data_IF_650056169270
#
_entry.id   IF_650056169270
#
_cell.length_a   1.000
_cell.length_b   1.000
_cell.length_c   1.000
_cell.angle_alpha   90.00
_cell.angle_beta   90.00
_cell.angle_gamma   90.00
#
_symmetry.space_group_name_H-M   'P 1'
#
loop_
_entity.id
_entity.type
_entity.pdbx_description
1 polymer ?
#
# COMPACT_ATOMS: atom_id res chain seq x y z
N UNK A 1 11.22 11.60 -48.56
CA UNK A 1 10.51 13.16 -47.88
C UNK A 1 9.09 12.44 -47.59
N UNK A 2 9.15 12.14 -46.14
CA UNK A 2 7.72 12.06 -45.94
C UNK A 2 8.02 11.84 -44.60
N UNK A 3 7.10 13.34 -44.15
CA UNK A 3 6.35 14.08 -43.05
C UNK A 3 5.22 13.32 -42.44
N UNK A 4 5.91 12.73 -41.44
CA UNK A 4 4.98 12.32 -40.14
C UNK A 4 4.38 13.54 -39.47
N UNK A 5 2.91 13.92 -39.50
CA UNK A 5 1.91 14.78 -38.89
C UNK A 5 2.53 14.17 -37.12
N UNK A 6 2.77 14.65 -36.30
CA UNK A 6 2.31 14.14 -35.03
C UNK A 6 0.95 15.54 -34.68
N UNK A 7 0.28 14.31 -34.41
CA UNK A 7 -1.12 14.85 -33.81
C UNK A 7 -1.10 15.17 -32.15
N UNK A 8 -1.53 16.51 -32.01
CA UNK A 8 -2.33 17.08 -30.78
C UNK A 8 -2.94 16.32 -30.11
N UNK A 9 -2.27 15.67 -28.80
CA UNK A 9 -3.17 15.42 -27.99
C UNK A 9 -2.47 15.85 -26.43
N UNK A 10 -2.20 17.09 -26.35
CA UNK A 10 -1.40 17.25 -25.15
C UNK A 10 -2.77 18.31 -24.01
N UNK A 11 -3.62 18.62 -24.39
CA UNK A 11 -4.45 19.33 -24.10
C UNK A 11 -4.67 19.26 -22.40
N UNK A 12 -4.87 18.18 -21.42
CA UNK A 12 -5.20 17.99 -20.45
C UNK A 12 -3.98 18.72 -19.23
N UNK A 13 -2.72 19.20 -18.93
CA UNK A 13 -2.19 19.45 -18.00
C UNK A 13 -1.60 21.12 -18.04
N UNK A 14 -2.20 21.44 -18.63
CA UNK A 14 -1.58 23.21 -19.07
C UNK A 14 -2.54 23.81 -17.47
N UNK A 15 -2.19 23.82 -16.29
CA UNK A 15 -2.80 24.48 -15.28
C UNK A 15 -1.55 25.40 -15.30
N UNK A 16 -1.29 26.23 -16.44
CA UNK A 16 -0.57 28.07 -15.97
C UNK A 16 -1.56 28.76 -15.21
N UNK A 17 -0.96 28.67 -13.95
CA UNK A 17 -1.01 29.13 -12.84
C UNK A 17 -0.82 30.82 -13.18
N UNK A 18 -1.37 31.43 -14.04
CA UNK A 18 -1.34 33.07 -14.18
C UNK A 18 -2.47 33.96 -13.42
N UNK A 19 -1.81 33.65 -12.21
CA UNK A 19 -2.60 34.26 -11.33
C UNK A 19 -1.65 35.71 -11.10
N UNK A 20 -2.51 36.59 -11.84
CA UNK A 20 -2.44 38.20 -11.08
C UNK A 20 -2.91 38.65 -9.86
N UNK A 21 -2.33 37.66 -8.73
CA UNK A 21 -2.66 37.26 -7.29
C UNK A 21 -2.34 38.60 -6.46
N UNK A 22 -2.95 39.72 -6.35
CA UNK A 22 -2.87 40.55 -5.62
C UNK A 22 -2.33 40.43 -4.02
N UNK A 23 -1.57 39.45 -4.02
CA UNK A 23 -1.34 39.20 -2.90
C UNK A 23 0.13 40.17 -1.95
N UNK A 24 0.23 40.75 -1.49
CA UNK A 24 0.81 41.51 -0.57
C UNK A 24 2.03 40.62 -0.84
N UNK A 25 3.10 41.31 -1.84
CA UNK A 25 4.37 40.62 -1.69
C UNK A 25 5.19 40.38 -0.29
N UNK A 26 5.50 39.07 0.24
CA UNK A 26 6.11 38.22 1.50
C UNK A 26 6.87 39.53 1.95
N UNK A 27 7.21 40.89 2.03
CA UNK A 27 7.83 41.91 2.44
C UNK A 27 7.46 42.65 3.54
N UNK A 28 6.04 42.60 3.44
CA UNK A 28 5.14 43.74 3.93
C UNK A 28 4.78 43.44 5.60
N UNK A 29 4.84 41.67 5.69
CA UNK A 29 4.32 41.12 6.50
C UNK A 29 4.68 41.58 8.00
N UNK A 30 4.03 41.68 9.13
CA UNK A 30 4.38 41.39 10.29
C UNK A 30 4.02 40.27 11.13
N UNK A 31 4.57 39.68 12.33
CA UNK A 31 4.47 38.62 12.74
C UNK A 31 2.05 38.64 12.79
N UNK A 32 1.64 39.58 13.27
CA UNK A 32 0.43 39.34 14.06
C UNK A 32 -0.40 39.19 12.28
N UNK A 33 0.10 40.15 11.12
CA UNK A 33 -0.57 40.12 10.21
C UNK A 33 -0.20 38.98 9.20
N UNK A 34 0.32 38.43 9.62
CA UNK A 34 0.85 37.15 8.34
C UNK A 34 0.29 35.56 9.04
N UNK A 35 0.24 35.71 11.12
CA UNK A 35 -1.20 35.04 11.14
C UNK A 35 -2.85 35.34 10.58
N UNK A 36 -3.03 36.40 10.89
CA UNK A 36 -4.39 36.72 10.25
C UNK A 36 -4.27 36.42 8.76
N UNK A 37 -3.42 36.81 8.11
CA UNK A 37 -3.47 36.43 6.24
C UNK A 37 -3.55 35.27 6.57
N UNK A 38 -3.00 34.05 7.33
CA UNK A 38 -2.61 33.04 7.25
C UNK A 38 -3.92 32.48 7.55
N UNK A 39 -4.91 32.30 8.49
CA UNK A 39 -6.14 32.49 8.54
C UNK A 39 -7.56 32.67 7.58
N UNK A 40 -7.34 33.70 6.97
CA UNK A 40 -8.15 34.34 6.07
C UNK A 40 -8.01 33.54 4.95
N UNK A 41 -6.57 32.85 3.93
CA UNK A 41 -6.78 33.37 2.90
C UNK A 41 -5.83 31.60 2.71
N UNK A 42 -5.85 30.46 3.96
CA UNK A 42 -5.44 29.69 3.76
C UNK A 42 -6.20 28.04 2.76
N UNK A 43 -7.70 28.24 3.03
CA UNK A 43 -8.24 27.75 2.14
C UNK A 43 -9.14 28.80 0.34
N UNK A 44 -8.26 29.50 0.44
CA UNK A 44 -8.80 30.85 -0.91
C UNK A 44 -7.40 29.73 -2.24
N UNK A 45 -8.12 29.02 -2.86
CA UNK A 45 -7.14 28.47 -4.20
C UNK A 45 -6.09 29.42 -4.58
N UNK A 46 -6.73 31.14 -4.81
CA UNK A 46 -6.42 32.07 -5.29
C UNK A 46 -4.63 32.58 -4.45
N UNK A 47 -4.88 32.20 -3.52
CA UNK A 47 -4.02 32.31 -2.25
C UNK A 47 -1.92 31.75 -2.30
N UNK A 48 -1.53 32.87 -2.31
CA UNK A 48 0.17 31.56 -2.25
C UNK A 48 0.35 30.93 -1.28
N UNK A 49 -0.17 31.25 -0.08
CA UNK A 49 -0.44 29.69 0.91
C UNK A 49 -1.35 28.77 0.78
N UNK A 50 -2.54 28.64 0.06
CA UNK A 50 -3.71 28.11 -0.48
C UNK A 50 -3.31 26.03 0.11
N UNK A 51 -3.47 25.86 0.35
CA UNK A 51 -3.47 24.11 1.24
C UNK A 51 -2.39 23.87 1.31
N UNK A 52 -1.50 24.93 1.61
CA UNK A 52 0.57 24.53 1.61
C UNK A 52 0.23 23.72 3.26
N UNK A 53 1.80 23.32 2.70
CA UNK A 53 2.43 21.99 4.03
C UNK A 53 2.90 23.19 4.62
N UNK A 54 3.58 22.51 5.90
CA UNK A 54 4.30 23.35 6.91
C UNK A 54 5.80 24.11 6.40
N UNK A 55 5.86 23.50 5.32
CA UNK A 55 8.00 24.35 4.65
C UNK A 55 7.22 25.49 3.74
N UNK A 56 5.89 25.25 2.93
CA UNK A 56 5.70 26.08 1.95
C UNK A 56 5.13 27.60 2.68
N UNK A 57 3.92 27.27 3.90
CA UNK A 57 3.70 28.30 4.60
C UNK A 57 4.99 29.30 5.22
N UNK A 58 6.07 28.58 5.90
CA UNK A 58 7.55 28.72 6.44
C UNK A 58 8.02 29.65 5.74
N UNK A 59 7.94 29.41 4.21
CA UNK A 59 8.63 30.09 3.19
C UNK A 59 8.26 31.26 3.10
N UNK A 60 6.79 31.43 2.46
CA UNK A 60 5.84 32.43 2.11
C UNK A 60 6.11 33.63 3.32
N UNK A 61 5.88 33.23 4.27
CA UNK A 61 5.79 34.13 5.06
C UNK A 61 7.42 34.34 5.37
N UNK A 62 8.51 34.37 5.04
CA UNK A 62 10.03 34.45 5.58
C UNK A 62 10.56 33.62 6.93
N UNK A 63 10.00 33.02 7.33
CA UNK A 63 10.47 32.36 8.58
C UNK A 63 9.22 33.13 9.74
N UNK A 64 8.84 34.42 9.22
CA UNK A 64 7.54 35.20 10.29
C UNK A 64 7.50 34.26 11.53
N UNK A 65 6.62 33.18 11.05
CA UNK A 65 5.73 32.59 11.66
C UNK A 65 6.32 31.22 11.95
N UNK A 66 6.80 30.85 13.52
CA UNK A 66 7.16 29.82 14.18
C UNK A 66 6.80 28.36 13.72
N UNK A 67 7.51 27.54 13.48
CA UNK A 67 7.09 25.93 12.78
C UNK A 67 5.69 25.42 13.79
N UNK A 68 6.40 25.60 15.45
CA UNK A 68 5.02 24.96 16.08
C UNK A 68 3.97 25.53 15.63
N UNK A 69 3.52 26.70 15.52
CA UNK A 69 2.49 27.50 15.26
C UNK A 69 1.20 26.75 13.95
N UNK A 70 2.61 26.87 13.20
CA UNK A 70 2.21 26.49 11.68
C UNK A 70 1.34 25.47 11.83
N UNK A 71 2.81 24.06 12.89
CA UNK A 71 1.52 23.04 12.64
C UNK A 71 0.53 22.85 13.39
N UNK A 72 0.59 24.09 14.79
CA UNK A 72 -1.08 23.86 15.39
C UNK A 72 -2.00 24.01 14.83
N UNK A 73 -1.44 25.90 13.48
CA UNK A 73 -2.98 25.91 12.66
C UNK A 73 -3.20 24.45 12.06
N UNK A 74 -2.44 23.99 11.22
CA UNK A 74 -2.54 22.68 10.19
C UNK A 74 -2.96 21.52 10.92
N UNK A 75 -2.85 21.17 12.08
CA UNK A 75 -3.54 20.40 13.06
C UNK A 75 -4.88 20.30 13.32
N UNK A 76 -5.29 22.06 13.35
CA UNK A 76 -6.61 21.99 12.91
C UNK A 76 -7.85 22.40 11.67
N UNK A 77 -7.18 22.40 11.20
CA UNK A 77 -7.52 22.24 9.52
C UNK A 77 -7.70 21.16 9.03
N UNK A 78 -9.32 20.81 8.73
CA UNK A 78 -9.54 19.59 8.30
C UNK A 78 -9.29 19.09 7.00
N UNK A 79 -9.22 19.57 6.28
CA UNK A 79 -8.50 18.91 4.99
C UNK A 79 -7.69 19.24 4.32
N UNK A 80 -6.41 19.59 5.57
CA UNK A 80 -5.37 19.57 5.77
C UNK A 80 -5.12 18.17 6.49
N UNK A 81 -5.68 17.76 7.34
CA UNK A 81 -5.56 16.62 8.37
C UNK A 81 -6.20 15.14 7.55
N UNK A 82 -7.00 15.07 6.52
CA UNK A 82 -7.43 14.38 5.99
C UNK A 82 -6.72 13.80 4.75
N UNK A 83 -6.13 15.04 4.05
CA UNK A 83 -5.38 14.03 3.03
C UNK A 83 -3.19 14.54 3.18
N UNK A 84 -3.40 14.67 4.95
CA UNK A 84 -1.96 14.55 4.75
C UNK A 84 -1.46 13.25 5.32
N UNK A 85 -0.35 12.92 4.77
CA UNK A 85 0.05 11.33 4.74
C UNK A 85 0.49 11.09 6.41
N UNK A 86 0.08 9.85 6.32
CA UNK A 86 0.61 9.31 8.09
C UNK A 86 1.86 9.19 7.88
N UNK A 87 3.13 9.77 8.62
CA UNK A 87 3.98 8.80 8.50
C UNK A 87 3.97 7.52 9.12
N UNK A 88 3.92 6.65 8.23
CA UNK A 88 4.31 5.30 8.76
C UNK A 88 6.01 5.03 9.91
N UNK A 89 5.15 5.04 11.29
CA UNK A 89 5.95 4.63 12.04
C UNK A 89 7.41 4.02 11.40
N UNK A 90 8.87 4.16 11.87
CA UNK A 90 9.71 3.21 11.37
C UNK A 90 9.42 1.90 11.93
N UNK A 91 9.99 1.11 11.04
CA UNK A 91 9.72 -0.43 11.88
C UNK A 91 11.15 -1.05 11.96
N UNK A 92 11.20 -1.82 12.55
CA UNK A 92 12.36 -2.41 12.53
C UNK A 92 12.70 -3.49 11.50
N UNK A 93 13.28 -3.20 11.05
CA UNK A 93 13.61 -4.26 9.98
C UNK A 93 13.85 -5.65 10.26
N UNK A 94 13.47 -6.46 9.64
CA UNK A 94 13.85 -7.86 10.13
C UNK A 94 14.83 -8.73 9.12
N UNK A 95 15.79 -8.93 9.13
CA UNK A 95 16.95 -9.53 8.56
C UNK A 95 16.50 -10.91 8.18
N UNK A 96 16.54 -11.48 6.73
CA UNK A 96 16.59 -12.61 6.64
C UNK A 96 17.81 -13.02 5.68
N UNK A 97 18.49 -13.73 6.28
CA UNK A 97 19.56 -14.02 5.37
C UNK A 97 20.39 -15.27 4.76
N UNK A 98 19.24 -16.22 4.64
CA UNK A 98 19.06 -17.54 3.92
C UNK A 98 17.90 -17.77 3.21
N UNK A 99 17.91 -18.95 2.00
CA UNK A 99 16.90 -19.53 1.45
C UNK A 99 16.29 -20.44 3.05
N UNK A 100 14.83 -20.33 2.98
CA UNK A 100 14.18 -21.18 3.81
C UNK A 100 14.34 -20.42 4.80
N UNK A 101 15.02 -19.62 6.13
CA UNK A 101 14.83 -18.67 6.77
C UNK A 101 13.22 -18.43 7.22
N UNK A 102 12.75 -17.95 6.40
CA UNK A 102 11.50 -17.66 6.31
C UNK A 102 10.29 -17.57 5.32
N UNK A 103 9.24 -17.81 5.80
CA UNK A 103 8.60 -18.52 4.56
C UNK A 103 7.20 -17.14 5.11
N UNK A 104 5.93 -16.47 3.99
CA UNK A 104 5.02 -15.56 4.31
C UNK A 104 3.80 -16.68 3.67
N UNK A 105 2.72 -16.60 4.37
CA UNK A 105 1.81 -17.52 3.84
C UNK A 105 0.58 -16.41 4.69
N UNK A 106 -0.48 -16.66 3.30
CA UNK A 106 -1.90 -15.29 3.21
C UNK A 106 -2.60 -15.96 1.84
N UNK A 107 -3.90 -15.77 2.17
CA UNK A 107 -4.84 -16.23 1.25
C UNK A 107 -5.54 -14.93 0.41
N UNK A 108 -5.42 -15.50 -1.02
CA UNK A 108 -6.42 -14.22 -1.86
C UNK A 108 -7.38 -15.04 -1.82
N UNK A 109 -8.45 -13.90 -1.41
CA UNK A 109 -9.65 -14.23 -2.20
C UNK A 109 -10.21 -13.71 -3.48
N UNK A 110 -10.79 -14.66 -4.11
CA UNK A 110 -11.05 -14.45 -5.69
C UNK A 110 -12.54 -15.10 -5.95
N UNK A 111 -13.53 -14.95 -4.83
CA UNK A 111 -15.05 -15.57 -5.21
C UNK A 111 -15.58 -14.89 -5.64
N UNK A 112 -15.65 -13.52 -6.47
CA UNK A 112 -15.38 -12.71 -7.16
C UNK A 112 -15.71 -13.10 -8.96
N UNK A 113 -14.75 -14.66 -8.85
CA UNK A 113 -14.47 -14.52 -10.35
C UNK A 113 -14.56 -16.56 -10.09
N UNK A 114 -15.38 -16.57 -9.10
CA UNK A 114 -15.75 -18.45 -8.83
C UNK A 114 -16.13 -19.35 -10.05
N UNK A 115 -17.35 -18.61 -10.76
CA UNK A 115 -17.70 -19.54 -11.50
C UNK A 115 -16.80 -19.58 -13.15
N UNK A 116 -15.96 -18.38 -13.28
CA UNK A 116 -15.12 -18.82 -14.88
C UNK A 116 -13.85 -19.47 -14.25
N UNK A 117 -13.47 -19.62 -12.64
CA UNK A 117 -12.62 -20.47 -12.53
C UNK A 117 -12.58 -21.83 -12.00
N UNK A 118 -13.59 -22.75 -12.23
CA UNK A 118 -13.93 -23.88 -12.03
C UNK A 118 -14.09 -24.12 -10.49
N UNK A 119 -14.97 -22.74 -10.11
CA UNK A 119 -15.28 -22.98 -8.58
C UNK A 119 -14.01 -22.62 -7.43
N UNK A 120 -13.39 -22.10 -7.80
CA UNK A 120 -12.22 -21.55 -7.15
C UNK A 120 -12.39 -20.60 -6.33
N UNK A 121 -12.48 -20.66 -5.14
CA UNK A 121 -13.07 -19.24 -4.01
C UNK A 121 -11.35 -18.74 -3.76
N UNK A 122 -10.54 -19.20 -3.40
CA UNK A 122 -9.50 -18.49 -2.63
C UNK A 122 -8.15 -19.51 -3.29
N UNK A 123 -7.12 -18.55 -3.00
CA UNK A 123 -5.31 -18.97 -3.40
C UNK A 123 -4.96 -18.92 -2.11
N UNK A 124 -3.90 -20.27 -1.54
CA UNK A 124 -3.35 -20.12 -0.49
C UNK A 124 -1.90 -20.09 -1.30
N UNK A 125 -1.11 -18.88 -1.29
CA UNK A 125 -0.33 -18.07 -1.31
C UNK A 125 1.08 -18.03 -0.36
N UNK A 126 2.04 -18.83 -1.19
CA UNK A 126 3.62 -18.76 0.36
C UNK A 126 4.81 -18.39 -0.17
N UNK A 127 5.36 -17.42 0.02
CA UNK A 127 6.63 -16.49 -0.60
C UNK A 127 7.49 -16.70 0.08
N UNK A 128 8.98 -17.21 -0.08
CA UNK A 128 10.18 -17.16 0.41
C UNK A 128 10.85 -15.85 0.63
N UNK A 129 10.89 -15.38 2.14
CA UNK A 129 11.43 -13.81 2.03
C UNK A 129 12.63 -13.53 1.86
N UNK A 130 13.60 -14.59 2.14
CA UNK A 130 14.58 -14.64 0.84
C UNK A 130 14.69 -14.61 -0.27
N UNK A 131 14.14 -15.28 -1.11
CA UNK A 131 14.17 -15.51 -2.46
C UNK A 131 13.44 -14.74 -3.65
N UNK A 132 12.43 -14.53 -2.82
CA UNK A 132 11.05 -13.98 -3.31
C UNK A 132 10.02 -15.31 -4.35
N UNK A 133 10.63 -16.51 -4.47
CA UNK A 133 9.79 -17.65 -5.17
C UNK A 133 9.30 -17.67 -4.41
N UNK A 134 7.79 -17.50 -4.78
CA UNK A 134 6.09 -17.79 -4.25
C UNK A 134 5.56 -19.05 -5.18
N UNK A 135 4.64 -19.53 -4.33
CA UNK A 135 3.59 -20.88 -4.60
C UNK A 135 2.47 -20.56 -4.36
N UNK A 136 1.47 -21.26 -5.20
CA UNK A 136 0.04 -20.99 -5.31
C UNK A 136 -0.45 -22.11 -4.99
N UNK A 137 -1.36 -22.30 -4.29
CA UNK A 137 -2.52 -23.60 -4.35
C UNK A 137 -4.02 -23.25 -4.16
N UNK A 138 -4.75 -23.14 -5.51
CA UNK A 138 -5.86 -23.14 -5.45
C UNK A 138 -6.69 -24.00 -4.67
N UNK A 139 -7.78 -23.25 -3.74
CA UNK A 139 -8.21 -24.30 -2.80
C UNK A 139 -10.12 -23.78 -3.14
N UNK A 140 -11.34 -24.58 -3.00
CA UNK A 140 -12.30 -24.05 -2.96
C UNK A 140 -13.60 -23.44 -1.60
N UNK A 141 -12.30 -23.60 -0.71
CA UNK A 141 -12.77 -22.81 0.43
C UNK A 141 -12.08 -22.58 1.47
N UNK A 142 -11.81 -21.77 2.54
CA UNK A 142 -10.87 -21.52 4.24
C UNK A 142 -11.11 -22.05 4.72
N UNK A 143 -11.88 -23.44 5.35
CA UNK A 143 -11.65 -24.35 6.45
C UNK A 143 -10.50 -24.64 6.86
N UNK A 144 -10.10 -24.79 7.86
CA UNK A 144 -8.60 -24.73 8.10
C UNK A 144 -8.29 -26.02 7.61
N UNK A 145 -8.35 -27.56 7.60
CA UNK A 145 -8.49 -28.64 7.16
C UNK A 145 -7.73 -28.68 5.61
N UNK A 146 -8.74 -27.56 4.98
CA UNK A 146 -8.24 -27.13 3.48
C UNK A 146 -6.89 -26.78 3.16
N UNK A 147 -7.05 -25.39 4.21
CA UNK A 147 -5.94 -24.90 3.79
C UNK A 147 -4.39 -25.66 4.33
N UNK A 148 -4.64 -26.56 5.38
CA UNK A 148 -3.71 -27.31 6.16
C UNK A 148 -3.21 -28.43 4.78
N UNK A 149 -3.99 -28.68 4.14
CA UNK A 149 -3.68 -29.92 2.80
C UNK A 149 -3.03 -29.20 1.73
N UNK A 150 -3.49 -28.21 1.42
CA UNK A 150 -2.81 -27.05 0.56
C UNK A 150 -1.24 -26.97 0.96
N UNK A 151 -1.10 -26.97 2.25
CA UNK A 151 0.19 -26.06 3.14
C UNK A 151 1.16 -27.44 3.23
N UNK A 152 0.33 -28.67 3.16
CA UNK A 152 1.32 -30.17 3.65
C UNK A 152 1.75 -30.06 1.46
N UNK A 153 0.79 -30.19 1.27
CA UNK A 153 1.27 -29.97 -0.72
C UNK A 153 2.34 -29.42 -0.83
N UNK A 154 2.40 -27.69 -0.24
CA UNK A 154 3.66 -26.90 -0.44
C UNK A 154 4.67 -28.12 0.56
N UNK A 155 4.61 -27.66 1.30
CA UNK A 155 6.02 -29.03 2.40
C UNK A 155 6.92 -29.81 1.28
N UNK A 156 5.51 -30.77 0.93
CA UNK A 156 6.34 -32.14 0.34
C UNK A 156 7.11 -31.08 -1.35
N UNK A 157 6.84 -29.88 -1.76
CA UNK A 157 7.20 -29.48 -2.85
C UNK A 157 8.07 -28.90 -2.93
N UNK A 158 9.05 -28.79 -1.45
CA UNK A 158 10.21 -28.06 -1.31
C UNK A 158 11.46 -28.98 -1.02
N UNK A 159 12.61 -28.18 -1.11
CA UNK A 159 13.76 -29.33 -0.78
C UNK A 159 14.24 -29.08 0.15
N UNK A 160 13.84 -27.68 1.35
CA UNK A 160 14.50 -27.89 2.76
C UNK A 160 13.14 -27.10 3.32
N UNK A 161 12.54 -27.50 4.77
CA UNK A 161 11.23 -27.48 5.23
C UNK A 161 12.15 -25.91 5.73
N UNK A 162 11.09 -25.21 5.93
CA UNK A 162 11.16 -23.85 6.34
C UNK A 162 11.48 -23.46 8.34
N UNK A 163 12.23 -22.64 8.48
CA UNK A 163 12.59 -22.43 9.76
C UNK A 163 11.51 -21.90 10.71
N UNK A 164 11.27 -21.09 9.70
CA UNK A 164 9.70 -20.20 10.45
C UNK A 164 8.55 -19.96 9.26
N UNK A 165 7.41 -19.42 9.76
CA UNK A 165 6.14 -18.99 9.18
C UNK A 165 6.00 -17.80 9.41
N UNK A 166 6.16 -16.81 8.83
CA UNK A 166 5.00 -15.76 9.14
C UNK A 166 3.55 -15.66 8.52
N UNK A 167 2.64 -15.48 9.15
CA UNK A 167 0.99 -15.85 8.66
C UNK A 167 0.28 -14.80 9.99
N UNK A 168 -0.63 -14.39 8.92
CA UNK A 168 -2.04 -14.17 10.61
C UNK A 168 -2.64 -14.59 11.30
N UNK A 169 -3.44 -14.28 12.27
CA UNK A 169 -4.05 -15.06 13.35
C UNK A 169 -5.78 -15.53 12.68
N UNK A 170 -5.69 -15.66 11.47
CA UNK A 170 -7.08 -16.41 11.33
C UNK A 170 -6.99 -17.32 11.44
N UNK A 171 -8.69 -17.21 11.59
CA UNK A 171 -9.01 -19.04 12.35
C UNK A 171 -8.68 -19.88 11.20
N UNK A 172 -8.39 -20.07 10.17
CA UNK A 172 -8.40 -20.53 8.46
C UNK A 172 -6.85 -21.29 8.82
N UNK A 173 -5.94 -20.38 9.58
CA UNK A 173 -4.45 -21.45 9.73
C UNK A 173 -4.42 -22.05 11.33
N UNK A 174 -5.37 -21.69 11.81
CA UNK A 174 -5.20 -22.95 13.42
C UNK A 174 -4.59 -24.00 13.26
N UNK A 175 -5.29 -25.12 12.32
CA UNK A 175 -4.59 -26.51 11.80
C UNK A 175 -3.30 -26.56 11.48
N UNK A 176 -2.54 -25.44 10.63
CA UNK A 176 -1.51 -24.78 10.12
C UNK A 176 -0.12 -24.70 11.12
N UNK A 177 -0.85 -23.47 12.43
CA UNK A 177 0.02 -23.07 13.46
C UNK A 177 0.24 -24.71 13.99
N UNK A 178 -0.44 -26.06 14.29
CA UNK A 178 -0.85 -26.13 14.97
C UNK A 178 0.02 -27.88 14.34
N UNK A 179 -0.10 -27.78 13.22
CA UNK A 179 1.32 -28.72 12.46
C UNK A 179 2.41 -28.28 12.45
N UNK A 180 2.72 -26.91 12.70
CA UNK A 180 4.13 -26.51 12.55
C UNK A 180 4.84 -26.09 13.81
N UNK A 181 4.06 -26.65 14.93
CA UNK A 181 4.18 -26.92 16.39
C UNK A 181 4.79 -28.33 16.17
N UNK A 182 4.09 -29.10 15.94
CA UNK A 182 4.26 -30.40 15.73
C UNK A 182 5.50 -31.01 14.94
N UNK A 183 5.93 -30.12 14.16
CA UNK A 183 7.10 -30.46 13.38
C UNK A 183 8.22 -29.89 13.21
N UNK A 184 8.35 -29.10 14.83
CA UNK A 184 9.40 -28.02 15.05
C UNK A 184 9.64 -26.43 14.43
N UNK A 185 8.28 -26.08 13.43
CA UNK A 185 8.37 -24.93 12.68
C UNK A 185 8.17 -23.56 13.31
N UNK A 186 9.18 -22.11 13.89
CA UNK A 186 8.43 -21.02 14.23
C UNK A 186 7.36 -21.02 13.74
N UNK A 187 6.28 -20.40 14.40
CA UNK A 187 5.30 -19.45 13.54
C UNK A 187 5.13 -17.85 14.66
N UNK A 188 5.14 -16.90 13.52
CA UNK A 188 5.32 -15.43 13.71
C UNK A 188 3.67 -14.81 13.21
N UNK A 189 3.36 -14.03 14.26
CA UNK A 189 2.05 -13.65 14.18
C UNK A 189 2.29 -11.89 13.86
N UNK A 190 1.99 -11.38 12.98
CA UNK A 190 1.97 -10.40 12.75
C UNK A 190 1.53 -9.34 14.02
N UNK A 191 2.27 -8.51 14.59
CA UNK A 191 1.55 -7.19 15.75
C UNK A 191 1.06 -6.47 15.03
N UNK A 192 -0.16 -6.24 15.02
CA UNK A 192 -1.36 -5.50 14.57
C UNK A 192 -1.03 -3.86 13.74
N UNK A 193 -0.27 -3.83 12.63
CA UNK A 193 0.02 -3.01 12.14
C UNK A 193 1.27 -3.83 11.01
N UNK A 194 2.26 -5.10 11.41
CA UNK A 194 3.24 -5.59 10.31
C UNK A 194 1.82 -6.83 9.39
N UNK A 195 1.11 -6.32 8.44
CA UNK A 195 1.00 -7.33 7.31
C UNK A 195 2.29 -7.72 6.37
N UNK A 196 2.26 -8.94 6.17
CA UNK A 196 3.74 -9.40 5.61
C UNK A 196 4.04 -8.71 3.99
N UNK A 197 4.79 -7.57 4.42
CA UNK A 197 5.12 -6.74 3.35
C UNK A 197 5.10 -7.17 1.80
N UNK A 198 5.42 -8.45 1.22
CA UNK A 198 6.22 -9.49 0.46
C UNK A 198 5.16 -9.94 -0.30
N UNK A 199 4.30 -10.51 0.60
CA UNK A 199 3.21 -11.31 0.20
C UNK A 199 2.27 -10.56 -0.25
N UNK A 200 2.01 -9.23 0.84
CA UNK A 200 0.66 -8.75 0.07
C UNK A 200 1.16 -7.49 -1.36
N UNK A 201 2.45 -7.48 -1.46
CA UNK A 201 2.71 -7.31 -2.40
C UNK A 201 2.63 -8.12 -3.67
N UNK A 202 2.97 -9.20 -3.39
CA UNK A 202 3.04 -10.32 -4.25
C UNK A 202 1.22 -10.37 -4.54
N UNK A 203 0.52 -10.60 -3.56
CA UNK A 203 -0.68 -10.73 -3.77
C UNK A 203 -1.36 -9.63 -4.73
N UNK A 204 -1.29 -8.48 -4.76
CA UNK A 204 -1.77 -7.64 -5.35
C UNK A 204 -1.03 -7.76 -6.64
N UNK A 205 -0.10 -8.47 -7.01
CA UNK A 205 0.66 -8.06 -8.19
C UNK A 205 -0.64 -9.65 -8.88
N UNK A 206 -0.41 -10.38 -8.00
CA UNK A 206 -1.46 -12.08 -8.87
C UNK A 206 -2.50 -11.17 -8.91
N UNK A 207 -3.24 -11.06 -8.00
CA UNK A 207 -4.61 -10.84 -8.59
C UNK A 207 -5.12 -9.76 -10.15
N UNK A 208 -4.01 -8.96 -9.75
CA UNK A 208 -3.99 -8.10 -10.98
C UNK A 208 -3.59 -8.78 -12.02
N UNK A 209 -2.75 -9.41 -12.80
CA UNK A 209 -2.10 -10.48 -13.41
C UNK A 209 -3.72 -11.79 -13.67
N UNK A 210 -4.32 -12.27 -12.62
CA UNK A 210 -5.54 -13.05 -12.84
C UNK A 210 -6.72 -12.23 -13.55
N UNK A 211 -6.67 -11.26 -13.05
CA UNK A 211 -8.05 -10.69 -13.93
C UNK A 211 -7.65 -9.95 -15.64
N UNK A 212 -6.76 -9.63 -15.28
CA UNK A 212 -6.07 -9.05 -16.53
C UNK A 212 -6.21 -9.89 -18.07
N UNK A 213 -4.98 -10.73 -17.63
CA UNK A 213 -5.66 -12.42 -18.15
C UNK A 213 -7.15 -13.26 -18.49
N UNK A 214 -7.88 -13.28 -17.49
CA UNK A 214 -9.01 -13.32 -17.58
C UNK A 214 -9.95 -12.28 -18.40
N UNK A 215 -10.06 -11.29 -18.61
CA UNK A 215 -10.36 -10.20 -19.66
C UNK A 215 -9.92 -9.98 -20.58
N UNK A 216 -8.83 -10.64 -20.68
CA UNK A 216 -8.17 -10.67 -22.50
C UNK A 216 -8.47 -11.84 -23.25
N UNK A 217 -8.99 -12.74 -22.20
CA UNK A 217 -8.76 -14.08 -23.14
C UNK A 217 -10.16 -14.55 -23.21
N UNK A 218 -11.18 -13.13 -22.96
CA UNK A 218 -12.45 -13.13 -22.98
C UNK A 218 -13.39 -14.77 -22.21
N UNK A 219 -12.88 -15.16 -21.36
CA UNK A 219 -13.42 -16.33 -20.98
C UNK A 219 -15.09 -16.37 -21.07
N UNK A 220 -15.72 -16.59 -22.45
CA UNK A 220 -17.07 -17.22 -22.23
C UNK A 220 -17.40 -18.03 -21.12
N UNK A 221 -18.26 -17.56 -20.12
CA UNK A 221 -18.96 -18.40 -19.23
C UNK A 221 -20.18 -19.27 -20.19
N UNK A 222 -19.53 -20.87 -20.42
CA UNK A 222 -20.07 -21.93 -21.00
C UNK A 222 -21.20 -22.40 -19.85
#
# INVERSE_FOLDING_TARGET
MNTRSKSSNDSFYNWQITSQVNDKTPNSFTYRSAISHLRKHYSNPKSGVSFGGVNRIYNFYKKLIPVKEIRKFLSKDNSYTLHTRSFKKRFNPSFIRYKGQQMQLDLIDVTNINQRNKGIKFLLTIICSFTKKAWIFPITNKKSDVVLRAFKSFINNIDKIPRSILMDAGTEFVLVRKWCAENNIKTYLPYSSFHGSFIERFNQSIKNRIYRWMDSNKMKIT
#
